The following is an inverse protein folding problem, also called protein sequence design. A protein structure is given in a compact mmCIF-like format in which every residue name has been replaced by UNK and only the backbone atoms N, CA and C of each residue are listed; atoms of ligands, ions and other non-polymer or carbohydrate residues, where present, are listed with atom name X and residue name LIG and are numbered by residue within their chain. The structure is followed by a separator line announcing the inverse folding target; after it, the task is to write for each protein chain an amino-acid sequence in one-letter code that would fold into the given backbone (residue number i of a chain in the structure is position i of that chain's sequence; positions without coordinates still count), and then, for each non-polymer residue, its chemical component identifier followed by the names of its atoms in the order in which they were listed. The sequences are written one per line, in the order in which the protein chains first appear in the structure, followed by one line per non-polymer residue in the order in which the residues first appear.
data_IF_706038699619
#
_entry.id   IF_706038699619
#
_cell.length_a   1.000
_cell.length_b   1.000
_cell.length_c   1.000
_cell.angle_alpha   90.00
_cell.angle_beta   90.00
_cell.angle_gamma   90.00
#
_symmetry.space_group_name_H-M   'P 1'
#
loop_
_entity.id
_entity.type
_entity.pdbx_description
1 polymer ?
#
# COMPACT_ATOMS: atom_id res chain seq x y z
N UNK A 1 -25.84 43.73 17.33
CA UNK A 1 -26.34 42.99 16.46
C UNK A 1 -25.06 41.94 15.96
N UNK A 2 -25.29 40.41 16.47
CA UNK A 2 -23.60 39.17 16.03
C UNK A 2 -24.80 39.25 15.08
N UNK A 3 -23.82 39.28 13.90
CA UNK A 3 -24.28 38.62 12.65
C UNK A 3 -24.24 37.01 12.81
N UNK A 4 -25.41 36.41 12.35
CA UNK A 4 -25.21 34.69 12.37
C UNK A 4 -23.72 34.26 11.55
N UNK A 5 -23.08 33.48 12.38
CA UNK A 5 -22.08 32.95 11.67
C UNK A 5 -22.79 31.88 10.53
N UNK A 6 -22.68 31.80 9.07
CA UNK A 6 -22.78 31.27 8.41
C UNK A 6 -22.12 29.92 8.39
N UNK A 7 -22.57 28.45 8.26
CA UNK A 7 -22.36 27.24 8.27
C UNK A 7 -20.96 27.20 7.42
N UNK A 8 -20.01 27.46 7.95
CA UNK A 8 -18.35 27.31 6.99
C UNK A 8 -18.93 26.01 5.51
N UNK A 9 -18.76 26.53 4.12
CA UNK A 9 -19.40 25.70 3.79
C UNK A 9 -18.97 24.31 3.32
N UNK A 10 -19.41 23.57 3.63
CA UNK A 10 -19.73 21.89 3.74
C UNK A 10 -18.64 21.23 2.24
N UNK A 11 -17.80 20.82 2.47
CA UNK A 11 -16.85 20.12 1.02
C UNK A 11 -18.27 19.39 0.39
N UNK A 12 -18.12 19.41 -0.84
CA UNK A 12 -19.02 18.34 -1.92
C UNK A 12 -18.92 16.87 -1.48
N UNK A 13 -19.97 16.50 -1.56
CA UNK A 13 -19.79 14.68 -0.85
C UNK A 13 -19.21 14.08 -1.62
N UNK A 14 -18.94 13.99 -3.00
CA UNK A 14 -17.85 13.33 -3.84
C UNK A 14 -16.09 13.53 -3.37
N UNK A 15 -15.88 14.99 -3.11
CA UNK A 15 -14.68 15.29 -2.88
C UNK A 15 -14.68 14.73 -1.08
N UNK A 16 -15.26 14.65 -0.13
CA UNK A 16 -15.35 14.30 0.90
C UNK A 16 -14.91 12.77 1.01
N UNK A 17 -15.77 12.06 0.18
CA UNK A 17 -15.43 10.63 0.00
C UNK A 17 -14.17 10.25 -0.41
N UNK A 18 -13.98 10.49 -1.58
CA UNK A 18 -12.67 10.76 -2.30
C UNK A 18 -11.69 10.58 -1.36
N UNK A 19 -11.67 12.03 -0.38
CA UNK A 19 -10.36 12.37 0.40
C UNK A 19 -10.50 11.38 1.31
N UNK A 20 -11.56 10.59 2.20
CA UNK A 20 -11.65 9.91 3.28
C UNK A 20 -11.54 8.61 2.63
N UNK A 21 -11.81 8.06 1.13
CA UNK A 21 -11.24 6.46 0.70
C UNK A 21 -9.68 7.23 0.37
N UNK A 22 -8.97 8.40 0.40
CA UNK A 22 -7.71 8.60 0.10
C UNK A 22 -6.90 8.15 1.37
N UNK A 23 -7.36 8.55 2.63
CA UNK A 23 -6.93 8.34 4.12
C UNK A 23 -6.58 6.70 3.96
N UNK A 24 -7.97 5.91 3.91
CA UNK A 24 -8.07 4.59 4.20
C UNK A 24 -7.10 3.82 3.42
N UNK A 25 -6.58 4.29 2.40
CA UNK A 25 -6.04 3.34 1.40
C UNK A 25 -4.28 3.93 1.59
N UNK A 26 -4.16 5.13 1.88
CA UNK A 26 -2.95 5.46 2.42
C UNK A 26 -2.22 4.60 3.45
N UNK A 27 -3.16 5.03 4.51
CA UNK A 27 -2.28 4.78 5.69
C UNK A 27 -2.00 3.34 6.04
N UNK A 28 -2.81 2.44 5.39
CA UNK A 28 -2.22 0.71 5.86
C UNK A 28 -0.86 0.53 4.38
N UNK A 29 -1.06 1.21 3.57
CA UNK A 29 -0.32 1.11 2.81
C UNK A 29 1.11 1.68 3.12
N UNK A 30 1.01 2.60 3.08
CA UNK A 30 2.16 3.25 4.23
C UNK A 30 3.30 2.64 5.18
N UNK A 31 2.03 2.11 5.80
CA UNK A 31 2.53 1.51 7.19
C UNK A 31 3.25 0.50 7.02
N UNK A 32 2.48 -0.42 6.15
CA UNK A 32 3.20 -2.20 5.59
C UNK A 32 4.41 -1.85 4.81
N UNK A 33 4.50 -0.59 4.04
CA UNK A 33 5.44 -0.27 3.22
C UNK A 33 6.37 0.08 4.02
N UNK A 34 6.80 0.74 5.03
CA UNK A 34 7.13 1.18 6.44
C UNK A 34 8.17 0.26 6.72
N UNK A 35 7.28 -1.07 7.31
CA UNK A 35 7.19 -2.05 8.17
C UNK A 35 8.16 -2.59 7.05
N UNK A 36 8.09 -3.38 6.00
CA UNK A 36 8.84 -3.90 5.31
C UNK A 36 10.31 -3.53 4.98
N UNK A 37 10.29 -2.05 5.08
CA UNK A 37 11.24 -1.25 4.40
C UNK A 37 12.35 -1.74 5.93
N UNK A 38 11.82 -1.28 6.58
CA UNK A 38 13.03 -1.60 8.16
C UNK A 38 13.89 -2.92 8.15
N UNK A 39 12.03 -3.89 8.21
CA UNK A 39 12.56 -5.29 8.42
C UNK A 39 13.44 -6.33 6.98
N UNK A 40 13.52 -5.21 6.41
CA UNK A 40 14.46 -5.48 4.71
C UNK A 40 16.02 -4.51 5.43
N UNK A 41 15.98 -3.26 6.12
CA UNK A 41 16.53 -2.86 6.36
C UNK A 41 17.68 -4.06 7.69
N UNK A 42 16.72 -4.63 8.45
CA UNK A 42 17.50 -5.44 9.53
C UNK A 42 17.39 -6.72 9.33
N UNK A 43 17.68 -7.45 7.81
CA UNK A 43 17.20 -8.81 7.50
C UNK A 43 17.92 -9.90 7.54
N UNK A 44 19.36 -9.76 8.24
CA UNK A 44 20.35 -10.09 8.17
C UNK A 44 20.38 -10.50 9.95
N UNK A 45 19.93 -9.39 10.45
CA UNK A 45 19.43 -9.52 11.88
C UNK A 45 18.32 -10.71 12.57
N UNK A 46 17.44 -10.33 11.57
CA UNK A 46 15.89 -11.25 11.43
C UNK A 46 16.66 -12.77 11.52
N UNK A 47 17.33 -13.15 10.32
CA UNK A 47 17.76 -14.35 10.19
C UNK A 47 18.66 -15.13 10.99
N UNK A 48 18.90 -14.19 11.80
CA UNK A 48 19.97 -14.97 13.07
C UNK A 48 18.50 -15.05 14.14
N UNK A 49 17.93 -14.29 14.46
CA UNK A 49 16.62 -14.28 15.51
C UNK A 49 15.63 -15.52 15.47
N UNK A 50 15.08 -15.97 13.80
CA UNK A 50 14.43 -16.52 13.69
C UNK A 50 15.16 -18.05 13.83
N UNK A 51 16.58 -18.07 13.66
CA UNK A 51 16.76 -20.03 13.79
C UNK A 51 16.59 -20.32 15.39
N UNK A 52 16.58 -19.19 15.97
CA UNK A 52 15.97 -19.54 17.29
C UNK A 52 14.26 -19.68 17.67
N UNK A 53 13.39 -19.72 16.55
CA UNK A 53 11.87 -19.66 17.08
C UNK A 53 11.50 -20.45 17.68
N UNK A 54 10.42 -20.97 18.54
CA UNK A 54 10.24 -22.01 18.48
C UNK A 54 8.98 -22.33 17.67
N UNK A 55 8.16 -21.35 16.82
CA UNK A 55 7.06 -21.01 16.59
C UNK A 55 7.27 -22.03 15.39
N UNK A 56 5.91 -22.87 14.76
CA UNK A 56 5.98 -23.53 13.66
C UNK A 56 4.55 -22.92 13.26
N UNK A 57 4.66 -22.60 12.09
CA UNK A 57 3.41 -22.01 11.31
C UNK A 57 2.37 -23.62 10.56
N UNK A 58 3.63 -24.32 9.96
CA UNK A 58 3.07 -25.32 9.43
C UNK A 58 2.90 -27.11 10.26
N UNK A 59 3.66 -26.46 11.53
CA UNK A 59 3.41 -27.74 12.63
C UNK A 59 4.92 -28.81 12.22
N UNK A 60 5.59 -28.59 11.07
CA UNK A 60 6.76 -28.81 11.02
C UNK A 60 7.89 -27.79 11.79
N UNK A 61 8.90 -27.79 12.04
CA UNK A 61 9.66 -26.61 11.93
C UNK A 61 10.73 -26.88 11.30
N UNK A 62 11.19 -28.15 10.08
CA UNK A 62 12.34 -28.34 9.55
C UNK A 62 11.44 -28.01 7.91
N UNK A 63 10.38 -27.57 7.87
CA UNK A 63 9.40 -27.44 6.47
C UNK A 63 9.38 -25.79 6.75
N UNK A 64 9.27 -25.18 7.92
CA UNK A 64 8.99 -24.19 8.20
C UNK A 64 10.23 -22.73 7.91
N UNK A 65 11.36 -23.76 8.63
CA UNK A 65 12.91 -23.73 8.08
C UNK A 65 13.47 -23.49 6.73
N UNK A 66 12.80 -24.35 5.97
CA UNK A 66 12.83 -24.25 4.57
C UNK A 66 12.24 -23.21 3.59
N UNK A 67 11.21 -22.87 3.81
CA UNK A 67 9.78 -21.73 3.84
C UNK A 67 10.88 -20.63 4.02
N UNK A 68 11.35 -20.19 4.95
CA UNK A 68 12.19 -18.75 5.68
C UNK A 68 13.17 -18.77 4.73
N UNK A 69 13.99 -20.01 4.84
CA UNK A 69 15.11 -20.05 4.00
C UNK A 69 15.23 -19.53 2.60
N UNK A 70 14.18 -19.92 1.78
CA UNK A 70 13.61 -19.77 0.35
C UNK A 70 13.07 -18.32 0.40
N UNK A 71 12.27 -17.47 1.45
CA UNK A 71 12.01 -16.29 1.41
C UNK A 71 13.55 -15.59 1.88
N UNK A 72 14.58 -15.47 2.80
CA UNK A 72 15.26 -14.87 1.89
C UNK A 72 16.23 -14.98 0.95
N UNK A 73 16.69 -15.92 0.51
CA UNK A 73 17.21 -16.35 -0.78
C UNK A 73 16.50 -15.53 -1.90
N UNK A 74 15.51 -15.27 -1.71
CA UNK A 74 14.54 -15.01 -2.97
C UNK A 74 14.32 -13.69 -2.66
N UNK A 75 14.84 -13.14 -1.58
CA UNK A 75 14.69 -11.09 -1.10
C UNK A 75 16.08 -10.93 -1.01
N UNK A 76 16.80 -11.48 -0.84
CA UNK A 76 18.55 -11.29 -0.91
C UNK A 76 19.07 -10.35 -1.72
N UNK A 77 18.81 -11.28 -3.26
CA UNK A 77 19.02 -9.98 -4.43
C UNK A 77 18.34 -8.85 -4.52
N UNK A 78 17.17 -8.52 -4.04
CA UNK A 78 16.78 -7.51 -4.26
C UNK A 78 16.44 -6.11 -3.05
N UNK A 79 17.23 -6.87 -2.22
CA UNK A 79 16.88 -6.39 -0.89
C UNK A 79 16.78 -4.45 -0.53
N UNK A 80 18.39 -4.05 -0.77
CA UNK A 80 18.53 -2.59 -0.83
C UNK A 80 17.32 -1.93 -1.95
N UNK A 81 17.25 -2.22 -3.13
CA UNK A 81 16.23 -2.01 -4.52
C UNK A 81 15.02 -1.54 -4.18
N UNK A 82 14.23 -3.02 -3.16
CA UNK A 82 12.99 -3.12 -2.48
C UNK A 82 12.88 -2.20 -1.11
N UNK A 83 13.61 -2.04 -0.51
CA UNK A 83 13.69 -1.26 0.79
C UNK A 83 13.90 0.31 0.31
N UNK A 84 14.19 0.78 -0.71
CA UNK A 84 14.34 2.08 -1.21
C UNK A 84 12.79 2.47 -2.28
N UNK A 85 12.19 1.40 -2.73
CA UNK A 85 11.13 1.45 -3.24
C UNK A 85 10.25 1.63 -2.12
N UNK A 86 10.21 0.74 -0.97
CA UNK A 86 9.19 1.17 0.03
C UNK A 86 9.37 1.94 0.86
N UNK A 87 10.28 2.40 1.12
CA UNK A 87 10.82 3.18 1.99
C UNK A 87 9.98 5.10 0.79
N UNK A 88 10.20 5.19 -0.35
CA UNK A 88 9.57 6.13 -0.92
C UNK A 88 7.93 6.19 -0.73
N UNK A 89 7.55 5.02 -1.18
CA UNK A 89 6.51 4.24 -1.50
C UNK A 89 5.48 4.51 0.11
N UNK A 90 6.02 4.65 1.25
CA UNK A 90 5.66 5.29 2.59
C UNK A 90 5.32 6.36 2.83
N UNK A 91 6.66 7.40 2.30
CA UNK A 91 6.70 8.89 2.40
C UNK A 91 5.33 9.53 1.21
N UNK A 92 5.73 8.64 -0.29
CA UNK A 92 4.44 9.16 -1.09
C UNK A 92 2.49 9.00 -0.33
N UNK A 93 2.49 7.94 0.64
CA UNK A 93 2.01 7.44 1.36
C UNK A 93 0.98 8.69 2.21
N UNK A 94 2.18 8.82 2.92
CA UNK A 94 2.40 9.75 4.18
C UNK A 94 1.91 11.46 3.34
N UNK A 95 2.45 11.72 2.28
CA UNK A 95 1.75 12.99 1.63
C UNK A 95 0.34 12.80 1.23
N UNK A 96 -0.08 11.64 0.57
CA UNK A 96 -1.68 10.92 0.40
C UNK A 96 -2.09 11.23 1.46
N UNK A 97 -1.92 10.71 2.73
CA UNK A 97 -2.27 11.13 4.12
C UNK A 97 -2.72 12.33 4.63
N UNK A 98 -2.07 13.10 4.50
CA UNK A 98 -1.83 15.00 5.09
C UNK A 98 -2.53 15.46 4.33
N UNK A 99 -2.82 15.29 2.76
CA UNK A 99 -3.36 15.91 2.03
C UNK A 99 -4.50 15.64 1.93
N UNK A 100 -5.17 14.46 2.19
CA UNK A 100 -6.67 13.97 2.31
C UNK A 100 -7.03 14.82 3.72
N UNK A 101 -6.20 14.34 4.86
CA UNK A 101 -6.57 15.05 5.71
C UNK A 101 -6.66 16.75 6.19
N UNK A 102 -6.00 17.14 5.53
CA UNK A 102 -6.27 18.46 5.40
C UNK A 102 -7.79 19.11 4.56
N UNK A 103 -7.57 18.59 3.20
CA UNK A 103 -8.80 18.60 2.60
C UNK A 103 -10.12 18.39 3.74
N UNK A 104 -9.79 17.71 4.15
CA UNK A 104 -11.05 17.59 5.38
C UNK A 104 -11.52 18.32 6.58
N UNK A 105 -10.13 18.76 6.66
CA UNK A 105 -9.95 20.05 7.60
C UNK A 105 -8.81 20.93 7.20
N UNK A 106 -9.47 21.94 6.46
CA UNK A 106 -8.78 22.82 6.11
C UNK A 106 -8.00 23.85 7.10
N UNK A 107 -8.67 24.47 8.34
CA UNK A 107 -7.43 24.87 8.96
C UNK A 107 -6.39 26.06 8.40
N UNK A 108 -7.26 26.70 7.33
CA UNK A 108 -7.18 28.05 6.84
C UNK A 108 -6.00 28.07 5.62
N UNK A 109 -5.60 26.47 5.23
CA UNK A 109 -4.84 26.24 4.22
C UNK A 109 -6.09 26.01 2.81
N UNK A 110 -4.99 27.09 1.57
CA UNK A 110 -5.43 26.91 0.53
C UNK A 110 -5.79 25.18 -0.07
N UNK A 111 -7.09 25.39 -0.07
CA UNK A 111 -7.19 23.79 -0.26
C UNK A 111 -6.83 23.45 -1.67
N UNK A 112 -6.83 24.16 -2.38
CA UNK A 112 -5.87 24.01 -4.19
C UNK A 112 -4.48 23.54 -4.15
N UNK A 113 -3.73 23.90 -3.00
CA UNK A 113 -2.34 23.22 -2.89
C UNK A 113 -2.27 22.28 -2.33
N UNK A 114 -3.54 21.72 -0.98
CA UNK A 114 -3.86 20.45 -0.92
C UNK A 114 -4.53 19.32 -1.82
N UNK A 115 -5.09 20.05 -3.16
CA UNK A 115 -5.61 19.01 -4.12
C UNK A 115 -4.12 18.90 -4.90
N UNK A 116 -3.58 19.15 -5.63
CA UNK A 116 -2.61 19.19 -6.30
C UNK A 116 -1.31 18.55 -5.75
N UNK A 117 -1.05 18.37 -4.55
CA UNK A 117 -0.35 17.39 -4.08
C UNK A 117 -0.70 16.14 -3.78
N UNK A 118 -2.10 16.29 -3.33
CA UNK A 118 -2.70 15.08 -2.88
C UNK A 118 -3.09 14.00 -4.54
N UNK A 119 -3.47 14.61 -6.07
CA UNK A 119 -3.30 14.40 -6.95
C UNK A 119 -1.94 13.80 -7.33
N UNK A 120 -1.20 14.71 -7.40
CA UNK A 120 0.57 14.00 -7.66
C UNK A 120 0.92 13.25 -6.79
N UNK A 121 0.77 12.70 -5.57
CA UNK A 121 1.18 11.68 -4.61
C UNK A 121 0.59 10.63 -4.53
N UNK A 122 -0.82 10.52 -5.10
CA UNK A 122 -1.55 9.46 -5.39
C UNK A 122 -0.99 8.93 -6.57
N UNK A 123 -0.68 9.55 -7.80
CA UNK A 123 -0.25 8.82 -8.82
C UNK A 123 0.97 8.75 -8.87
N UNK A 124 1.96 8.99 -7.79
CA UNK A 124 3.72 8.66 -7.24
C UNK A 124 3.23 7.24 -6.58
N UNK A 125 2.42 6.93 -5.57
CA UNK A 125 1.77 5.95 -5.28
C UNK A 125 1.67 4.47 -5.82
N UNK A 126 0.25 5.13 -6.90
CA UNK A 126 0.52 4.16 -7.81
C UNK A 126 1.68 3.34 -8.70
N UNK A 127 2.72 4.53 -8.80
CA UNK A 127 3.64 3.90 -9.96
C UNK A 127 4.62 3.13 -8.84
N UNK A 128 5.11 3.54 -7.60
CA UNK A 128 5.52 2.58 -6.69
C UNK A 128 5.04 1.42 -6.43
N UNK A 129 3.70 1.19 -6.27
CA UNK A 129 3.34 0.16 -5.77
C UNK A 129 3.04 -0.73 -7.30
N UNK A 130 3.05 -0.57 -7.95
CA UNK A 130 3.81 -1.25 -9.45
C UNK A 130 4.38 -1.67 -9.28
N UNK A 131 5.63 -0.65 -8.82
CA UNK A 131 7.19 -1.05 -9.16
C UNK A 131 7.35 -2.50 -8.30
N UNK A 132 6.61 -2.08 -6.84
CA UNK A 132 6.95 -2.94 -5.65
C UNK A 132 6.15 -4.47 -5.91
N UNK A 133 5.26 -4.48 -6.28
CA UNK A 133 4.36 -5.71 -6.92
C UNK A 133 5.11 -6.78 -7.61
N UNK A 134 5.89 -5.44 -8.79
CA UNK A 134 6.39 -6.46 -9.65
C UNK A 134 7.09 -7.30 -8.87
N UNK A 135 8.42 -7.03 -8.41
CA UNK A 135 9.52 -7.03 -6.94
C UNK A 135 8.55 -8.46 -6.88
N UNK A 136 7.81 -8.34 -5.97
CA UNK A 136 7.05 -9.20 -4.96
C UNK A 136 6.71 -10.27 -5.81
N UNK A 137 6.12 -9.79 -7.02
CA UNK A 137 6.05 -10.92 -8.40
C UNK A 137 6.94 -12.19 -8.31
N UNK A 138 8.35 -11.63 -8.78
CA UNK A 138 9.54 -12.07 -8.47
C UNK A 138 9.70 -13.05 -7.59
N UNK A 139 9.72 -12.14 -5.95
CA UNK A 139 9.80 -13.17 -5.17
C UNK A 139 8.59 -14.56 -4.78
N UNK A 140 7.72 -14.06 -4.74
CA UNK A 140 6.33 -15.19 -5.33
C UNK A 140 6.72 -16.22 -5.95
N UNK A 141 7.07 -16.27 -7.09
CA UNK A 141 7.67 -16.61 -8.39
C UNK A 141 8.68 -17.61 -7.85
N UNK A 142 9.79 -17.30 -7.27
CA UNK A 142 10.91 -18.28 -6.71
C UNK A 142 10.00 -19.26 -5.30
N UNK A 143 9.26 -18.34 -4.62
CA UNK A 143 9.24 -19.17 -3.67
C UNK A 143 7.86 -20.08 -3.46
N UNK A 144 7.09 -20.51 -5.01
CA UNK A 144 6.18 -21.11 -4.70
C UNK A 144 6.72 -22.20 -5.24
N UNK A 145 7.19 -22.49 -5.95
CA UNK A 145 7.83 -24.10 -6.13
C UNK A 145 8.34 -24.49 -4.85
N UNK A 146 9.35 -23.81 -3.93
CA UNK A 146 9.72 -24.77 -2.91
C UNK A 146 8.53 -24.90 -1.68
N UNK A 147 7.33 -23.86 -1.58
CA UNK A 147 6.21 -23.59 -0.62
C UNK A 147 5.67 -25.41 -0.96
N UNK A 148 5.66 -25.34 -2.47
CA UNK A 148 4.94 -26.95 -2.82
C UNK A 148 5.50 -27.96 -2.99
N UNK A 149 6.71 -27.97 -2.85
CA UNK A 149 7.38 -28.94 -2.41
C UNK A 149 8.06 -29.14 -1.36
N UNK A 150 8.05 -28.58 -0.21
CA UNK A 150 7.75 -28.35 1.39
C UNK A 150 6.13 -29.10 1.86
N UNK A 151 5.06 -28.43 1.02
CA UNK A 151 3.65 -28.95 1.57
C UNK A 151 3.50 -30.71 1.26
N UNK A 152 4.14 -30.88 -0.21
CA UNK A 152 3.88 -32.38 -0.29
C UNK A 152 4.76 -33.66 0.46
N UNK A 153 5.46 -32.67 1.20
CA UNK A 153 5.84 -33.62 2.33
C UNK A 153 5.24 -34.03 3.65
N UNK A 154 4.22 -33.13 3.57
CA UNK A 154 3.22 -33.42 4.57
C UNK A 154 1.88 -34.42 4.25
N UNK A 155 1.57 -35.27 5.29
CA UNK A 155 0.59 -36.56 5.06
C UNK A 155 -0.40 -36.19 4.41
N UNK A 156 -1.27 -35.46 4.74
CA UNK A 156 -1.96 -34.45 4.16
C UNK A 156 -2.35 -33.92 2.79
N UNK A 157 -1.11 -34.17 1.96
CA UNK A 157 -0.92 -33.78 1.04
C UNK A 157 -0.55 -34.36 -0.02
N UNK A 158 -0.10 -35.43 -0.02
CA UNK A 158 -0.12 -37.12 -0.79
C UNK A 158 -1.11 -37.78 -1.57
N UNK A 159 -0.99 -37.79 -2.78
CA UNK A 159 -2.44 -38.65 -3.70
C UNK A 159 -2.87 -37.31 -4.39
N UNK A 160 -3.90 -37.31 -5.15
CA UNK A 160 -4.48 -36.61 -5.47
C UNK A 160 -4.77 -35.51 -5.55
N UNK A 161 -4.59 -34.84 -4.15
CA UNK A 161 -4.22 -33.31 -3.41
C UNK A 161 -2.90 -32.57 -4.36
N UNK A 162 -1.79 -33.12 -4.67
CA UNK A 162 -0.87 -33.03 -4.94
C UNK A 162 -0.68 -32.15 -6.24
N UNK A 163 -1.73 -32.82 -7.26
CA UNK A 163 -1.94 -31.77 -8.83
C UNK A 163 -2.84 -30.55 -7.93
N UNK A 164 -3.61 -30.37 -7.11
CA UNK A 164 -3.99 -29.48 -6.70
C UNK A 164 -2.84 -28.45 -6.23
N UNK A 165 -1.90 -28.62 -6.17
CA UNK A 165 -1.01 -27.89 -4.73
C UNK A 165 -0.18 -27.25 -5.96
N UNK A 166 0.25 -27.68 -7.36
CA UNK A 166 0.37 -27.03 -8.28
C UNK A 166 -0.15 -26.07 -8.80
N UNK A 167 -1.10 -26.03 -8.82
CA UNK A 167 -2.15 -24.10 -9.16
C UNK A 167 -1.56 -23.41 -8.39
N UNK A 168 -0.84 -23.74 -6.86
CA UNK A 168 -0.43 -22.46 -6.00
C UNK A 168 0.94 -21.96 -6.41
N UNK A 169 1.80 -22.19 -7.90
CA UNK A 169 2.61 -21.58 -7.69
C UNK A 169 2.19 -20.73 -9.14
N UNK A 170 1.04 -20.93 -9.47
CA UNK A 170 0.19 -19.47 -10.59
C UNK A 170 -0.81 -18.65 -9.88
N UNK A 171 -1.30 -19.26 -8.92
CA UNK A 171 -2.02 -18.52 -7.91
C UNK A 171 -1.34 -17.50 -6.99
N UNK A 172 -0.19 -18.20 -6.23
CA UNK A 172 0.54 -17.03 -5.24
C UNK A 172 1.04 -15.47 -6.11
N UNK A 173 1.84 -15.48 -6.92
CA UNK A 173 1.58 -13.99 -8.05
C UNK A 173 0.74 -13.74 -8.69
N UNK A 174 -0.12 -14.37 -9.04
CA UNK A 174 -1.57 -13.76 -9.82
C UNK A 174 -2.34 -12.96 -8.63
N UNK A 175 -2.47 -13.78 -7.43
CA UNK A 175 -3.03 -12.89 -5.95
C UNK A 175 -2.20 -11.61 -5.96
N UNK A 176 -0.63 -11.78 -5.75
CA UNK A 176 0.04 -10.24 -5.47
C UNK A 176 -0.53 -9.56 -6.53
N UNK A 177 -0.31 -9.90 -7.78
CA UNK A 177 0.04 -8.84 -8.67
C UNK A 177 -1.77 -8.43 -9.08
N UNK A 178 -3.26 -9.27 -8.36
CA UNK A 178 -4.40 -8.87 -8.44
C UNK A 178 -4.58 -7.70 -7.32
N UNK A 179 -3.82 -7.95 -6.57
CA UNK A 179 -3.93 -7.08 -5.41
C UNK A 179 -3.20 -5.67 -5.32
N UNK A 180 -1.82 -6.09 -6.14
CA UNK A 180 -0.98 -4.72 -6.48
C UNK A 180 -1.97 -3.40 -7.66
N UNK A 181 -2.56 -4.46 -8.51
CA UNK A 181 -3.75 -3.55 -9.27
C UNK A 181 -5.05 -3.14 -8.92
N UNK A 182 -5.04 -4.18 -8.01
CA UNK A 182 -6.12 -3.03 -6.75
C UNK A 182 -6.22 -1.82 -6.61
N UNK A 183 -5.11 -2.24 -5.76
CA UNK A 183 -4.34 -0.57 -4.53
C UNK A 183 -3.73 0.10 -5.64
N UNK A 184 -2.63 -0.09 -6.60
CA UNK A 184 -2.20 0.94 -7.46
C UNK A 184 -3.94 1.53 -8.37
N UNK A 185 -4.77 0.76 -8.97
CA UNK A 185 -5.27 1.13 -9.83
C UNK A 185 -6.51 2.30 -8.78
N UNK A 186 -6.85 1.73 -7.71
CA UNK A 186 -7.28 2.93 -6.57
C UNK A 186 -6.69 4.50 -6.42
N UNK A 187 -5.21 4.07 -6.46
CA UNK A 187 -4.88 5.44 -6.20
C UNK A 187 -4.75 5.81 -7.54
N UNK A 188 -4.41 5.41 -8.90
CA UNK A 188 -4.85 6.18 -10.43
C UNK A 188 -5.97 6.62 -10.19
N UNK A 189 -7.27 6.13 -10.20
CA UNK A 189 -8.24 6.72 -9.95
C UNK A 189 -8.74 7.72 -8.64
N UNK A 190 -8.20 7.56 -8.00
CA UNK A 190 -7.95 8.55 -6.99
C UNK A 190 -7.49 10.20 -7.70
N UNK A 191 -6.24 10.12 -7.89
CA UNK A 191 -5.03 10.53 -8.36
C UNK A 191 -6.22 11.88 -9.61
N UNK A 192 -6.06 10.67 -10.55
CA UNK A 192 -7.35 11.81 -11.84
C UNK A 192 -8.11 12.40 -11.21
N UNK A 193 -9.46 11.49 -10.47
CA UNK A 193 -10.44 12.37 -9.83
C UNK A 193 -9.88 13.76 -9.11
N UNK A 194 -8.93 13.47 -8.48
CA UNK A 194 -8.78 15.46 -8.02
C UNK A 194 -7.42 16.05 -8.85
N UNK A 195 -7.29 15.86 -10.32
CA UNK A 195 -7.15 16.40 -11.29
C UNK A 195 -8.03 17.00 -12.24
N UNK A 196 -9.17 16.45 -11.95
CA UNK A 196 -10.36 16.84 -12.81
C UNK A 196 -10.81 18.14 -12.63
N UNK A 197 -11.56 18.68 -13.60
CA UNK A 197 -11.95 20.48 -14.11
C UNK A 197 -12.88 20.22 -12.43
N UNK A 198 -14.32 19.52 -12.96
CA UNK A 198 -14.91 19.58 -11.60
C UNK A 198 -14.74 19.55 -10.28
N UNK A 199 -14.03 18.47 -9.73
CA UNK A 199 -12.91 18.99 -8.47
C UNK A 199 -11.96 20.39 -8.52
N UNK A 200 -11.89 20.74 -9.76
CA UNK A 200 -10.65 21.83 -9.52
C UNK A 200 -12.10 23.26 -9.09
N UNK A 201 -13.09 22.84 -9.81
CA UNK A 201 -14.26 24.24 -10.21
C UNK A 201 -14.57 24.20 -8.70
N UNK A 202 -14.85 23.29 -8.21
CA UNK A 202 -15.70 23.15 -6.66
C UNK A 202 -14.98 23.38 -5.32
N UNK A 203 -13.11 23.51 -5.57
CA UNK A 203 -12.20 23.77 -4.89
C UNK A 203 -12.40 25.10 -4.73
N UNK A 204 -11.95 25.91 -5.82
CA UNK A 204 -12.12 27.15 -6.09
C UNK A 204 -13.18 28.30 -5.33
N UNK A 205 -14.37 27.61 -5.57
CA UNK A 205 -15.30 28.06 -5.20
C UNK A 205 -15.63 28.10 -3.68
N UNK A 206 -14.37 27.18 -3.10
CA UNK A 206 -14.65 27.10 -1.57
C UNK A 206 -13.69 27.85 -1.05
N UNK A 207 -12.51 27.57 -1.96
CA UNK A 207 -11.40 28.88 -1.30
C UNK A 207 -11.66 30.50 -1.28
N UNK A 208 -12.47 30.69 -2.59
CA UNK A 208 -12.83 31.85 -2.90
C UNK A 208 -14.25 32.69 -1.66
N UNK A 209 -14.63 31.31 -1.50
CA UNK A 209 -15.93 31.81 -0.07
C UNK A 209 -14.86 32.03 1.16
N UNK A 210 -13.90 30.99 1.35
CA UNK A 210 -13.45 31.28 2.78
C UNK A 210 -12.51 32.85 2.87
N UNK A 211 -11.71 33.13 1.53
CA UNK A 211 -11.08 34.34 1.80
C UNK A 211 -12.18 35.44 2.13
N UNK A 212 -13.38 35.40 1.50
CA UNK A 212 -14.59 36.70 2.06
C UNK A 212 -15.37 36.42 3.27
N UNK A 213 -14.96 35.70 4.10
CA UNK A 213 -15.26 35.38 5.33
C UNK A 213 -13.94 35.70 6.36
N UNK A 214 -13.25 36.41 5.83
CA UNK A 214 -11.99 36.51 6.60
C UNK A 214 -12.37 38.26 6.33
N UNK A 215 -12.53 38.89 5.72
CA UNK A 215 -12.47 40.14 5.27
C UNK A 215 -13.67 40.65 5.83
#
# INVERSE_FOLDING_TARGET
MTRPVSPAPSLPRGLRLAAIVSLLFSAPTGFLALSESLGLGQLAEHREAMSSSPFSIVGDPSIDARITQAQYNALEPQRESRALVLGALSVACAFVFVSAGRILRPDGLPLERMRRMLSGSALVVAVLRTVDGAQWAVVAKRMAPVIVDAMKTLPSFQGVASEELQVMIWLMPAISMAFTAFVAGTFVVLGQYFQSDSVRHAIHAQDGALAEEEE
#
